data_IF_632913325605
#
_entry.id   IF_632913325605
#
_cell.length_a   1.000
_cell.length_b   1.000
_cell.length_c   1.000
_cell.angle_alpha   90.00
_cell.angle_beta   90.00
_cell.angle_gamma   90.00
#
_symmetry.space_group_name_H-M   'P 1'
#
loop_
_entity.id
_entity.type
_entity.pdbx_description
1 polymer ?
#
# COMPACT_ATOMS: atom_id res chain seq x y z
N UNK A 1 -52.70 -8.32 -0.12
CA UNK A 1 -51.45 -7.37 0.45
C UNK A 1 -50.31 -8.34 0.50
N UNK A 2 -49.92 -8.11 -0.05
CA UNK A 2 -48.11 -9.24 -0.18
C UNK A 2 -47.35 -8.76 1.04
N UNK A 3 -47.22 -10.15 1.99
CA UNK A 3 -46.33 -9.57 2.98
C UNK A 3 -44.78 -9.92 2.74
N UNK A 4 -44.04 -8.80 2.65
CA UNK A 4 -42.90 -8.58 2.23
C UNK A 4 -41.87 -9.39 3.63
N UNK A 5 -41.43 -10.32 3.87
CA UNK A 5 -40.62 -11.27 5.04
C UNK A 5 -39.60 -10.18 5.46
N UNK A 6 -39.66 -10.02 7.03
CA UNK A 6 -38.70 -9.39 7.59
C UNK A 6 -37.62 -9.72 7.74
N UNK A 7 -36.96 -10.60 7.26
CA UNK A 7 -35.75 -11.61 6.72
C UNK A 7 -34.52 -10.10 6.77
N UNK A 8 -34.61 -9.27 5.78
CA UNK A 8 -33.85 -8.35 4.57
C UNK A 8 -33.16 -7.42 5.69
N UNK A 9 -34.14 -7.32 6.25
CA UNK A 9 -33.41 -5.93 8.11
C UNK A 9 -32.10 -6.23 8.88
N UNK A 10 -32.38 -8.31 8.70
CA UNK A 10 -31.29 -8.57 9.63
C UNK A 10 -30.02 -8.56 8.96
N UNK A 11 -29.79 -8.92 7.53
CA UNK A 11 -28.60 -8.53 7.00
C UNK A 11 -27.67 -7.07 6.62
N UNK A 12 -28.37 -6.39 7.75
CA UNK A 12 -27.33 -4.75 7.46
C UNK A 12 -26.68 -4.81 8.85
N UNK A 13 -26.62 -5.18 9.72
CA UNK A 13 -25.57 -5.14 10.73
C UNK A 13 -24.39 -5.90 10.69
N UNK A 14 -23.18 -4.97 10.04
CA UNK A 14 -22.14 -5.52 9.47
C UNK A 14 -21.47 -4.96 10.09
N UNK A 15 -20.85 -5.15 11.24
CA UNK A 15 -20.32 -4.40 12.23
C UNK A 15 -18.52 -4.52 11.58
N UNK A 16 -18.44 -3.14 10.89
CA UNK A 16 -17.22 -2.64 10.48
C UNK A 16 -16.00 -2.21 11.20
N UNK A 17 -15.10 -3.13 11.49
CA UNK A 17 -13.84 -2.90 12.67
C UNK A 17 -13.15 -1.86 11.59
N UNK A 18 -12.15 -0.80 12.58
CA UNK A 18 -11.57 0.11 11.67
C UNK A 18 -9.91 0.01 12.25
N UNK A 19 -8.73 0.22 12.07
CA UNK A 19 -7.62 -0.28 11.86
C UNK A 19 -6.67 1.05 11.82
N UNK A 20 -5.67 1.16 12.47
CA UNK A 20 -4.85 2.52 11.94
C UNK A 20 -3.63 1.65 12.18
N UNK A 21 -2.95 1.78 11.05
CA UNK A 21 -1.39 1.35 11.42
C UNK A 21 -0.14 2.84 11.63
N UNK A 22 0.40 2.80 12.72
CA UNK A 22 1.41 3.83 12.59
C UNK A 22 2.87 3.42 12.52
N UNK A 23 3.83 4.10 11.86
CA UNK A 23 5.21 3.99 11.37
C UNK A 23 6.33 5.18 11.85
N UNK A 24 7.13 4.92 12.12
CA UNK A 24 8.45 5.71 12.69
C UNK A 24 9.92 5.16 11.74
N UNK A 25 11.04 5.97 11.75
CA UNK A 25 11.93 5.87 11.49
C UNK A 25 12.51 5.03 12.69
N UNK A 26 13.79 4.37 12.42
CA UNK A 26 14.68 3.53 13.28
C UNK A 26 15.91 4.13 13.60
N UNK A 27 15.65 5.83 13.06
CA UNK A 27 17.13 6.21 13.24
C UNK A 27 16.58 7.88 14.26
N UNK A 28 17.41 7.61 15.26
CA UNK A 28 17.28 8.78 16.57
C UNK A 28 18.06 10.07 15.45
N UNK A 29 17.01 10.84 15.24
CA UNK A 29 17.31 12.27 14.82
C UNK A 29 16.99 13.55 15.54
N UNK A 30 17.46 14.30 16.08
CA UNK A 30 17.20 15.54 16.77
C UNK A 30 15.43 16.25 16.37
N UNK A 31 14.68 15.94 16.87
CA UNK A 31 13.26 16.21 16.46
C UNK A 31 12.72 18.09 16.67
N UNK A 32 13.03 18.21 15.51
CA UNK A 32 12.63 19.92 14.77
C UNK A 32 12.18 20.09 13.36
N UNK A 33 11.17 18.72 13.00
CA UNK A 33 10.25 19.51 11.99
C UNK A 33 9.17 18.35 11.78
N UNK A 34 8.01 18.40 11.14
CA UNK A 34 6.50 17.20 10.96
C UNK A 34 7.27 16.62 9.72
N UNK A 35 8.20 16.42 9.07
CA UNK A 35 8.66 15.60 7.65
C UNK A 35 8.92 14.35 8.11
N UNK A 36 8.64 13.55 7.14
CA UNK A 36 9.62 11.81 7.10
C UNK A 36 10.96 12.57 5.94
N UNK A 37 12.31 12.46 6.74
CA UNK A 37 13.06 13.43 6.12
C UNK A 37 14.27 12.40 6.46
N UNK A 38 15.16 12.00 5.84
CA UNK A 38 16.33 11.20 6.03
C UNK A 38 17.32 10.54 4.49
N UNK A 39 18.39 10.50 4.37
CA UNK A 39 19.17 10.99 5.14
C UNK A 39 20.72 11.30 4.66
N UNK A 40 20.56 11.52 2.80
CA UNK A 40 21.87 12.29 2.39
C UNK A 40 22.26 13.21 2.06
N UNK A 41 22.32 14.27 3.15
CA UNK A 41 21.80 15.83 3.46
C UNK A 41 22.02 16.78 2.90
N UNK A 42 22.33 16.58 1.41
CA UNK A 42 22.80 17.70 0.64
C UNK A 42 22.08 17.56 -1.01
N UNK A 43 21.65 15.96 -0.87
CA UNK A 43 21.67 15.09 -2.74
C UNK A 43 20.01 14.99 -2.81
N UNK A 44 19.64 13.67 -2.26
CA UNK A 44 18.43 13.13 -2.93
C UNK A 44 17.80 12.69 -1.63
N UNK A 45 16.90 13.36 -1.36
CA UNK A 45 15.91 13.35 -0.11
C UNK A 45 14.73 12.22 -0.63
N UNK A 46 14.30 11.60 0.43
CA UNK A 46 13.35 10.39 0.12
C UNK A 46 12.43 10.60 1.52
N UNK A 47 11.39 10.48 1.17
CA UNK A 47 10.13 10.55 1.95
C UNK A 47 8.90 9.37 1.80
N UNK A 48 8.56 8.84 3.08
CA UNK A 48 7.76 8.25 2.80
C UNK A 48 5.96 8.38 3.34
N UNK A 49 4.73 8.02 2.40
CA UNK A 49 3.56 8.14 3.06
C UNK A 49 2.76 6.90 2.80
N UNK A 50 2.27 6.38 3.79
CA UNK A 50 1.58 4.90 4.41
C UNK A 50 0.12 5.48 4.06
N UNK A 51 -0.99 6.63 3.84
CA UNK A 51 -2.06 7.04 4.43
C UNK A 51 -2.60 7.18 2.40
N UNK A 52 -2.14 6.42 1.70
CA UNK A 52 -2.93 5.83 0.83
C UNK A 52 -4.14 5.00 0.76
N UNK A 53 -5.40 5.27 -0.11
CA UNK A 53 -6.61 4.73 0.24
C UNK A 53 -6.17 3.09 0.06
N UNK A 54 -5.36 2.53 -0.96
CA UNK A 54 -5.22 1.31 -1.35
C UNK A 54 -4.50 0.45 -0.69
N UNK A 55 -3.65 0.86 0.17
CA UNK A 55 -2.64 0.28 1.17
C UNK A 55 -1.03 0.19 0.60
N UNK A 56 -0.88 0.98 -0.43
CA UNK A 56 0.54 0.72 -1.28
C UNK A 56 1.44 1.95 -0.37
N UNK A 57 2.62 2.20 0.03
CA UNK A 57 3.77 2.97 0.13
C UNK A 57 4.33 4.01 -1.00
N UNK A 58 3.62 5.20 -0.24
CA UNK A 58 4.12 6.07 -1.64
C UNK A 58 5.84 6.96 -1.23
N UNK A 59 6.34 6.50 -2.61
CA UNK A 59 7.54 7.36 -2.39
C UNK A 59 7.91 8.33 -2.92
N UNK A 60 8.16 9.91 -2.17
CA UNK A 60 8.59 11.15 -2.44
C UNK A 60 9.97 11.14 -2.53
N UNK A 61 10.61 11.28 -3.90
CA UNK A 61 12.16 11.45 -4.14
C UNK A 61 12.42 12.73 -4.66
N UNK A 62 12.98 13.65 -3.89
CA UNK A 62 13.62 15.26 -4.26
C UNK A 62 15.09 14.91 -4.46
N UNK A 63 15.32 16.26 -5.43
CA UNK A 63 16.81 16.34 -5.70
C UNK A 63 16.74 17.21 -5.31
N UNK A 64 17.51 17.74 -4.22
CA UNK A 64 17.98 19.24 -4.11
C UNK A 64 19.31 19.62 -4.62
N UNK A 65 19.74 18.94 -5.07
CA UNK A 65 20.90 19.53 -6.23
C UNK A 65 20.47 20.00 -7.29
N UNK A 66 21.46 21.15 -8.14
CA UNK A 66 21.70 21.45 -9.70
C UNK A 66 22.07 20.54 -10.37
N UNK A 67 22.14 19.27 -10.58
CA UNK A 67 22.70 18.08 -11.15
C UNK A 67 21.57 17.31 -11.73
N UNK A 68 21.58 16.73 -12.53
CA UNK A 68 20.29 15.61 -12.39
C UNK A 68 20.45 14.34 -12.03
N UNK A 69 19.74 13.30 -11.34
CA UNK A 69 20.06 12.06 -10.48
C UNK A 69 19.20 11.30 -11.24
N UNK A 70 19.80 10.28 -11.77
CA UNK A 70 19.45 9.28 -12.24
C UNK A 70 19.08 8.06 -10.81
N UNK A 71 18.15 7.28 -11.05
CA UNK A 71 17.56 6.15 -9.93
C UNK A 71 17.51 5.12 -10.33
N UNK A 72 17.91 4.29 -10.39
CA UNK A 72 17.84 2.86 -10.78
C UNK A 72 17.16 2.01 -9.57
N UNK A 73 15.88 1.87 -10.57
CA UNK A 73 14.93 1.16 -9.94
C UNK A 73 14.86 -0.07 -10.07
N UNK A 74 15.74 -1.22 -10.71
CA UNK A 74 16.48 -2.61 -10.35
C UNK A 74 16.97 -2.75 -9.48
N UNK A 75 17.97 -1.53 -8.81
CA UNK A 75 18.94 -1.73 -7.58
C UNK A 75 18.08 -1.59 -6.37
N UNK A 76 16.90 -0.75 -6.59
CA UNK A 76 16.17 -0.36 -5.89
C UNK A 76 14.56 -1.31 -5.07
N UNK A 77 14.72 -1.36 -3.90
CA UNK A 77 13.73 -2.53 -3.52
C UNK A 77 13.68 -2.05 -1.92
N UNK A 78 12.31 -2.22 -1.58
CA UNK A 78 11.74 -2.71 -0.19
C UNK A 78 12.33 -3.57 0.22
N UNK A 79 12.39 -3.60 1.59
CA UNK A 79 12.47 -5.00 2.24
C UNK A 79 11.65 -5.14 3.64
N UNK A 80 10.27 -6.05 3.31
CA UNK A 80 9.51 -5.98 4.97
C UNK A 80 9.67 -7.24 5.85
N UNK A 81 10.28 -7.16 6.98
CA UNK A 81 10.34 -8.53 7.62
C UNK A 81 10.97 -9.74 6.77
N UNK A 82 12.70 -9.09 6.08
CA UNK A 82 13.77 -9.88 5.36
C UNK A 82 12.73 -10.59 4.18
N UNK A 83 11.97 -10.38 3.63
CA UNK A 83 11.16 -10.51 2.20
C UNK A 83 11.69 -9.43 1.72
N UNK A 84 11.98 -9.89 -0.01
CA UNK A 84 12.38 -8.90 -0.61
C UNK A 84 11.73 -8.28 -1.79
N UNK A 85 10.92 -6.83 -1.85
CA UNK A 85 9.80 -6.26 -2.77
C UNK A 85 10.25 -5.61 -3.88
N UNK A 86 11.43 -5.67 -4.86
CA UNK A 86 11.57 -4.75 -6.12
C UNK A 86 10.71 -4.23 -6.71
N UNK A 87 11.30 -2.64 -6.86
CA UNK A 87 10.21 -1.79 -7.55
C UNK A 87 9.95 -2.06 -8.86
N UNK A 88 10.69 -2.68 -9.49
CA UNK A 88 10.65 -3.20 -10.99
C UNK A 88 10.61 -4.78 -11.10
N UNK A 89 9.61 -5.54 -11.33
CA UNK A 89 9.62 -6.55 -11.07
C UNK A 89 9.55 -7.41 -12.85
N UNK A 90 10.51 -6.83 -13.47
CA UNK A 90 10.58 -7.19 -14.71
C UNK A 90 9.24 -7.42 -15.95
N UNK A 91 8.46 -7.32 -15.28
CA UNK A 91 7.15 -7.84 -16.17
C UNK A 91 6.92 -6.69 -17.25
N UNK A 92 6.41 -7.03 -18.40
CA UNK A 92 5.57 -5.96 -19.57
C UNK A 92 4.14 -6.47 -19.57
N UNK A 93 3.31 -5.76 -19.18
CA UNK A 93 1.85 -6.01 -19.38
C UNK A 93 1.54 -5.39 -20.79
N UNK A 94 0.94 -6.70 -21.61
CA UNK A 94 0.01 -6.43 -22.68
C UNK A 94 -1.30 -6.38 -23.21
N UNK A 95 -2.06 -5.19 -23.04
CA UNK A 95 -3.16 -4.45 -23.20
C UNK A 95 -3.38 -4.55 -24.97
N UNK A 96 -4.67 -5.68 -24.40
CA UNK A 96 -5.18 -5.42 -26.38
C UNK A 96 -6.31 -6.51 -26.73
N UNK A 97 -6.52 -5.83 -28.00
CA UNK A 97 -8.35 -6.57 -28.37
C UNK A 97 -7.93 -7.36 -29.57
N UNK A 98 -8.47 -8.66 -29.40
CA UNK A 98 -8.26 -9.63 -30.65
C UNK A 98 -9.65 -10.00 -31.47
N UNK A 99 -10.12 -9.23 -32.89
CA UNK A 99 -10.85 -9.08 -33.24
C UNK A 99 -11.15 -10.24 -34.41
N UNK A 100 -12.03 -11.22 -34.12
CA UNK A 100 -12.06 -12.65 -35.23
C UNK A 100 -13.05 -12.21 -36.07
N UNK A 101 -12.56 -12.87 -37.74
CA UNK A 101 -13.96 -12.68 -38.71
C UNK A 101 -13.66 -13.74 -39.24
N UNK A 102 -14.61 -15.12 -39.13
CA UNK A 102 -15.35 -16.16 -39.87
C UNK A 102 -15.23 -15.62 -41.66
N UNK A 103 -14.47 -16.05 -42.37
CA UNK A 103 -14.61 -15.56 -43.80
C UNK A 103 -14.27 -17.20 -44.52
N UNK A 104 -15.57 -17.78 -45.43
CA UNK A 104 -16.10 -19.28 -45.90
C UNK A 104 -15.50 -20.56 -44.28
N UNK A 105 -14.73 -21.15 -44.53
CA UNK A 105 -14.34 -21.91 -43.86
C UNK A 105 -13.04 -21.59 -43.03
N UNK A 106 -12.90 -20.37 -43.16
CA UNK A 106 -11.51 -19.93 -42.28
C UNK A 106 -12.01 -18.87 -41.61
N UNK A 107 -11.15 -18.98 -40.45
CA UNK A 107 -11.14 -17.87 -39.12
C UNK A 107 -9.93 -17.21 -39.07
N UNK A 108 -10.38 -15.67 -39.29
CA UNK A 108 -8.98 -14.90 -39.40
C UNK A 108 -9.00 -14.11 -37.98
N UNK A 109 -7.83 -13.96 -36.95
CA UNK A 109 -7.74 -13.35 -36.20
C UNK A 109 -6.78 -11.72 -36.05
N UNK A 110 -7.19 -10.85 -35.77
CA UNK A 110 -6.42 -9.95 -35.70
C UNK A 110 -5.69 -9.24 -34.01
N UNK A 111 -4.90 -9.35 -33.76
CA UNK A 111 -4.60 -9.01 -32.21
C UNK A 111 -3.90 -7.62 -32.41
N UNK A 112 -4.45 -6.80 -32.01
CA UNK A 112 -4.07 -4.94 -31.77
C UNK A 112 -3.90 -4.52 -30.40
N UNK A 113 -2.43 -4.40 -29.63
CA UNK A 113 -2.61 -4.11 -28.37
C UNK A 113 -1.12 -3.12 -28.28
N UNK A 114 -1.16 -3.01 -27.25
CA UNK A 114 -0.45 -1.65 -26.27
C UNK A 114 0.50 -2.67 -25.62
N UNK A 115 1.91 -2.52 -25.23
CA UNK A 115 2.70 -2.92 -24.68
C UNK A 115 3.33 -1.92 -22.84
N UNK A 116 2.73 -2.14 -21.64
CA UNK A 116 3.58 -1.26 -20.83
C UNK A 116 4.71 -1.60 -20.37
N UNK A 117 5.49 -1.07 -19.81
CA UNK A 117 6.60 -1.32 -19.38
C UNK A 117 6.98 -0.61 -18.09
N UNK A 118 7.13 -1.29 -16.37
CA UNK A 118 7.58 0.02 -16.02
C UNK A 118 9.03 0.18 -15.88
N UNK A 119 9.08 1.59 -15.92
CA UNK A 119 10.42 2.34 -16.20
C UNK A 119 11.63 1.87 -15.39
N UNK A 120 12.76 1.43 -15.73
CA UNK A 120 13.91 0.76 -15.07
C UNK A 120 14.78 1.73 -14.39
N UNK A 121 14.56 3.20 -15.02
CA UNK A 121 15.32 4.03 -14.50
C UNK A 121 14.38 5.56 -14.44
N UNK A 122 14.72 6.35 -13.22
CA UNK A 122 13.82 7.47 -13.33
C UNK A 122 15.41 8.69 -13.89
N UNK A 123 14.39 9.43 -14.56
CA UNK A 123 15.15 10.99 -14.41
C UNK A 123 14.63 11.89 -13.23
N UNK A 124 15.18 12.25 -13.04
CA UNK A 124 15.11 13.32 -11.61
C UNK A 124 15.85 14.71 -11.51
N UNK A 125 15.24 15.36 -12.83
CA UNK A 125 16.01 16.88 -12.76
C UNK A 125 16.66 17.56 -11.60
N UNK A 126 17.48 18.20 -11.90
CA UNK A 126 17.64 19.50 -10.94
C UNK A 126 16.57 19.93 -10.17
N UNK A 127 16.53 20.11 -8.77
CA UNK A 127 15.46 20.85 -7.79
C UNK A 127 14.14 20.61 -8.10
N UNK A 128 13.68 19.18 -8.55
CA UNK A 128 12.43 18.84 -8.35
C UNK A 128 12.60 17.27 -7.74
N UNK A 129 11.06 16.74 -7.63
CA UNK A 129 10.41 15.89 -7.20
C UNK A 129 9.63 14.61 -8.12
N UNK A 130 9.86 13.45 -7.91
CA UNK A 130 9.14 12.41 -8.14
C UNK A 130 8.24 11.78 -7.56
N UNK A 131 7.49 11.03 -7.50
CA UNK A 131 6.01 10.84 -6.44
C UNK A 131 5.58 9.36 -7.18
N UNK A 132 5.73 8.19 -6.49
CA UNK A 132 5.81 7.17 -7.05
C UNK A 132 5.10 6.28 -5.39
N UNK A 133 4.61 4.78 -6.33
CA UNK A 133 3.36 3.92 -5.00
C UNK A 133 4.04 2.80 -5.44
N UNK A 134 4.68 1.86 -4.71
CA UNK A 134 5.02 0.43 -4.80
C UNK A 134 4.11 -0.86 -4.23
N UNK A 135 4.56 -0.37 -2.89
CA UNK A 135 4.55 -1.90 -1.86
C UNK A 135 3.02 -1.55 -1.48
N UNK A 136 2.31 -2.83 -1.43
CA UNK A 136 1.01 -3.05 -0.37
C UNK A 136 1.37 -3.67 0.75
N UNK A 137 1.72 -3.20 1.93
CA UNK A 137 1.94 -3.34 3.53
C UNK A 137 0.88 -3.92 4.04
N UNK A 138 -0.73 -3.89 3.45
CA UNK A 138 -1.88 -3.83 4.01
C UNK A 138 -2.34 -5.09 5.18
N UNK A 139 -1.74 -6.68 3.72
CA UNK A 139 -1.99 -7.64 4.56
C UNK A 139 -1.05 -7.67 5.30
N UNK A 140 0.14 -7.58 5.10
CA UNK A 140 1.14 -7.64 6.44
C UNK A 140 1.21 -7.23 7.63
N UNK A 141 0.74 -6.05 7.37
CA UNK A 141 0.20 -5.49 9.23
C UNK A 141 -0.47 -6.56 9.62
N UNK A 142 -1.75 -6.82 8.93
CA UNK A 142 -3.09 -7.16 9.82
C UNK A 142 -2.35 -8.52 10.02
N UNK A 143 -1.86 -9.05 9.25
CA UNK A 143 -1.33 -10.51 9.35
C UNK A 143 -0.46 -10.44 10.52
N UNK A 144 0.39 -9.79 11.30
CA UNK A 144 1.34 -9.43 12.09
C UNK A 144 1.22 -8.67 13.50
N UNK A 145 0.08 -8.32 13.28
CA UNK A 145 0.17 -7.16 14.10
C UNK A 145 -1.75 -6.97 15.36
N UNK A 146 -2.52 -7.94 14.16
CA UNK A 146 -3.86 -7.87 15.07
C UNK A 146 -4.00 -8.61 16.23
N UNK A 147 -2.97 -10.14 16.31
CA UNK A 147 -3.15 -10.86 17.48
C UNK A 147 -2.09 -10.15 18.60
N UNK A 148 -1.25 -9.01 18.51
CA UNK A 148 -1.05 -8.03 19.47
C UNK A 148 -1.66 -7.03 20.47
N UNK A 149 -2.86 -6.88 19.49
CA UNK A 149 -3.48 -5.74 20.08
C UNK A 149 -4.31 -6.46 21.73
N UNK A 150 -4.21 -5.39 22.39
CA UNK A 150 -4.71 -5.38 23.66
C UNK A 150 -6.74 -6.30 24.15
N UNK A 151 -6.55 -7.11 25.28
CA UNK A 151 -7.39 -7.66 24.78
C UNK A 151 -8.85 -7.06 25.73
N UNK A 152 -8.02 -5.85 26.09
CA UNK A 152 -9.34 -4.62 26.90
C UNK A 152 -9.46 -3.44 26.01
N UNK A 153 -10.31 -2.98 25.82
CA UNK A 153 -10.79 -1.45 25.34
C UNK A 153 -10.24 -0.37 26.48
N UNK A 154 -9.39 0.59 25.94
CA UNK A 154 -9.46 1.70 26.70
C UNK A 154 -9.20 3.12 25.84
N UNK A 155 -9.27 4.25 26.42
CA UNK A 155 -8.99 5.55 26.05
C UNK A 155 -7.65 5.77 25.37
N UNK A 156 -7.21 5.65 24.32
CA UNK A 156 -5.67 6.09 23.78
C UNK A 156 -5.87 7.75 23.05
N UNK A 157 -5.25 8.26 22.85
CA UNK A 157 -4.53 9.26 21.89
C UNK A 157 -4.63 8.58 20.82
N UNK A 158 -5.44 8.53 19.31
CA UNK A 158 -4.93 8.12 17.95
C UNK A 158 -5.77 9.34 16.91
N UNK A 159 -4.47 9.95 16.03
CA UNK A 159 -5.02 11.02 15.46
C UNK A 159 -4.47 12.16 16.23
N UNK A 160 -4.44 12.09 17.25
CA UNK A 160 -3.73 13.59 18.59
C UNK A 160 -5.37 13.47 18.91
N UNK A 161 -6.11 12.52 19.00
CA UNK A 161 -7.63 12.72 19.87
C UNK A 161 -7.73 11.48 20.75
N UNK A 162 -8.58 11.66 21.95
CA UNK A 162 -8.66 10.29 22.72
C UNK A 162 -10.05 9.52 22.15
N UNK A 163 -9.87 7.94 21.71
CA UNK A 163 -10.33 7.44 20.82
C UNK A 163 -10.21 6.27 21.96
N UNK A 164 -11.40 5.76 22.27
CA UNK A 164 -11.87 4.34 22.56
C UNK A 164 -11.00 3.11 21.69
N UNK A 165 -9.85 2.39 22.00
CA UNK A 165 -9.59 1.85 20.91
C UNK A 165 -8.82 0.33 21.60
N UNK A 166 -7.93 -0.69 21.06
CA UNK A 166 -8.00 -1.46 21.72
C UNK A 166 -6.24 -1.63 20.84
N UNK A 167 -4.67 -0.90 21.64
CA UNK A 167 -3.47 -0.75 21.03
C UNK A 167 -2.64 -2.03 21.07
N UNK A 168 -1.59 -1.94 20.15
CA UNK A 168 -0.14 -2.34 20.43
C UNK A 168 0.95 -1.46 20.27
N UNK A 169 1.94 -1.51 20.90
CA UNK A 169 3.11 -0.33 20.92
C UNK A 169 4.22 -1.09 20.58
N UNK A 170 5.36 -0.74 19.93
CA UNK A 170 6.36 -1.04 19.52
C UNK A 170 7.59 -0.11 19.46
N UNK A 171 8.67 -0.71 19.63
CA UNK A 171 9.81 -0.05 20.04
C UNK A 171 10.43 -0.86 18.74
N UNK A 172 11.26 -0.36 17.70
CA UNK A 172 11.98 -0.93 16.81
C UNK A 172 12.63 -2.22 17.00
N UNK A 173 13.02 -2.49 18.25
CA UNK A 173 13.86 -3.81 18.29
C UNK A 173 12.75 -5.20 18.13
N UNK A 174 11.53 -4.62 18.69
CA UNK A 174 10.03 -5.61 18.70
C UNK A 174 9.49 -5.34 17.90
N UNK A 175 9.01 -4.75 17.28
CA UNK A 175 8.23 -4.51 16.39
C UNK A 175 7.82 -5.49 15.14
N UNK A 176 6.44 -6.23 15.58
CA UNK A 176 6.20 -7.27 13.98
C UNK A 176 6.43 -7.03 12.31
N UNK A 177 6.47 -5.71 12.23
CA UNK A 177 6.79 -5.21 10.92
C UNK A 177 7.69 -4.28 10.58
N UNK A 178 9.22 -5.12 10.25
CA UNK A 178 10.28 -3.79 10.16
C UNK A 178 10.40 -4.07 8.49
N UNK A 179 10.33 -2.18 7.46
CA UNK A 179 10.56 -2.18 6.30
C UNK A 179 11.90 -1.42 6.26
N UNK A 180 12.37 -1.78 5.24
CA UNK A 180 14.00 -1.30 4.86
C UNK A 180 13.72 -0.93 3.29
N UNK A 181 13.76 0.67 2.99
CA UNK A 181 13.09 1.17 1.79
C UNK A 181 15.12 1.41 1.35
N UNK A 182 15.40 1.01 0.32
CA UNK A 182 16.53 0.65 -0.76
C UNK A 182 16.54 1.83 -2.12
N UNK A 183 17.41 2.91 -2.15
CA UNK A 183 16.68 3.25 -2.98
C UNK A 183 18.50 3.67 -3.98
N UNK A 184 18.56 3.52 -5.15
CA UNK A 184 20.09 3.38 -5.84
C UNK A 184 19.97 4.49 -6.51
N UNK A 185 20.70 5.68 -6.69
CA UNK A 185 20.96 6.44 -7.31
C UNK A 185 22.04 6.85 -7.98
N UNK A 186 22.69 7.75 -8.97
CA UNK A 186 23.72 8.08 -9.62
C UNK A 186 23.70 9.87 -10.11
N UNK A 187 24.31 10.95 -9.14
CA UNK A 187 24.33 12.09 -9.87
C UNK A 187 24.82 11.92 -11.08
N UNK A 188 24.43 13.07 -12.61
CA UNK A 188 24.90 12.65 -14.02
C UNK A 188 25.62 14.61 -14.30
N UNK A 189 26.90 13.70 -14.90
CA UNK A 189 27.79 15.11 -15.11
C UNK A 189 26.95 15.85 -16.43
N UNK A 190 27.96 16.81 -16.75
CA UNK A 190 27.59 17.58 -18.16
C UNK A 190 27.63 16.78 -19.68
N UNK A 191 28.11 15.37 -19.30
CA UNK A 191 27.96 14.55 -20.81
C UNK A 191 26.68 13.35 -20.49
N UNK A 192 25.79 13.84 -19.38
CA UNK A 192 24.51 12.91 -19.17
C UNK A 192 25.69 11.33 -18.97
N UNK A 193 26.86 11.68 -18.11
CA UNK A 193 26.84 9.99 -17.99
C UNK A 193 27.05 10.23 -16.21
N UNK A 194 26.75 8.69 -15.42
CA UNK A 194 26.73 8.62 -14.13
C UNK A 194 28.11 8.61 -13.89
N UNK A 195 28.42 10.03 -12.58
CA UNK A 195 29.54 10.19 -11.35
C UNK A 195 29.82 8.91 -10.84
N UNK A 196 28.99 8.66 -9.47
CA UNK A 196 29.18 7.96 -8.40
C UNK A 196 27.50 7.32 -8.15
N UNK A 197 27.50 5.85 -8.11
CA UNK A 197 26.43 5.18 -7.63
C UNK A 197 26.67 4.93 -5.64
N UNK A 198 25.24 5.77 -5.16
CA UNK A 198 24.84 6.05 -4.03
C UNK A 198 23.74 4.46 -3.63
N UNK A 199 23.65 3.93 -2.42
CA UNK A 199 22.73 3.35 -2.44
C UNK A 199 22.31 4.28 -1.35
N UNK A 200 21.07 4.66 -0.71
CA UNK A 200 20.16 5.50 0.43
C UNK A 200 19.80 3.94 1.20
N UNK A 201 20.13 4.02 2.13
CA UNK A 201 19.10 2.75 3.07
C UNK A 201 17.98 3.83 4.19
N UNK A 202 16.74 3.60 4.39
CA UNK A 202 15.92 4.17 5.44
C UNK A 202 15.46 2.84 6.26
N UNK A 203 15.31 3.15 7.09
CA UNK A 203 14.98 1.91 8.27
C UNK A 203 13.08 2.29 9.20
N UNK A 204 12.50 1.77 8.56
CA UNK A 204 10.85 2.01 9.12
C UNK A 204 10.57 1.11 9.76
N UNK A 205 9.81 1.42 10.55
CA UNK A 205 9.06 0.05 11.76
C UNK A 205 7.44 0.44 12.04
N UNK A 206 6.75 -0.08 12.32
CA UNK A 206 5.56 -0.07 12.81
C UNK A 206 5.64 0.48 14.44
N UNK A 207 4.97 1.44 14.73
CA UNK A 207 5.18 1.87 16.02
C UNK A 207 4.16 2.18 16.98
N UNK A 208 2.77 1.94 16.33
CA UNK A 208 1.36 1.43 17.36
C UNK A 208 0.58 0.77 15.88
N UNK A 209 -0.13 -0.11 16.17
CA UNK A 209 -1.45 -0.78 15.73
C UNK A 209 -2.84 -0.80 16.55
N UNK A 210 -4.02 0.13 15.93
CA UNK A 210 -4.83 0.63 17.43
C UNK A 210 -6.12 -0.11 15.77
N UNK A 211 -7.24 -0.75 17.35
CA UNK A 211 -8.03 -1.31 16.27
C UNK A 211 -9.29 -0.01 16.70
N UNK A 212 -10.07 0.56 16.40
CA UNK A 212 -10.78 1.31 16.79
C UNK A 212 -12.41 1.32 15.95
N UNK A 213 -13.50 1.59 17.33
CA UNK A 213 -14.61 1.31 17.27
C UNK A 213 -15.02 2.48 16.57
N UNK A 214 -16.61 2.68 16.13
CA UNK A 214 -17.45 3.41 15.26
C UNK A 214 -17.52 4.89 14.46
N UNK A 215 -15.94 4.52 14.12
CA UNK A 215 -15.06 5.42 12.95
C UNK A 215 -15.95 5.45 11.98
N UNK A 216 -17.15 6.73 10.49
CA UNK A 216 -17.46 6.40 10.00
C UNK A 216 -16.32 6.10 9.06
N UNK A 217 -16.34 6.20 7.30
CA UNK A 217 -15.36 6.15 6.11
C UNK A 217 -14.92 7.31 6.14
N UNK A 218 -14.94 8.32 5.99
CA UNK A 218 -14.61 9.65 5.50
C UNK A 218 -14.09 10.06 6.67
N UNK A 219 -14.58 10.08 8.04
CA UNK A 219 -13.65 10.53 8.75
C UNK A 219 -12.18 10.16 9.13
N UNK A 220 -12.39 8.40 9.10
CA UNK A 220 -11.07 7.91 9.09
C UNK A 220 -10.46 7.92 7.80
N UNK A 221 -10.92 8.07 6.62
CA UNK A 221 -10.12 8.85 5.58
C UNK A 221 -8.93 10.01 5.59
N UNK A 222 -10.29 10.98 5.84
CA UNK A 222 -9.65 12.42 6.34
C UNK A 222 -9.11 12.70 7.31
N UNK A 223 -8.97 11.75 8.44
CA UNK A 223 -8.16 11.74 9.32
C UNK A 223 -6.21 11.28 9.00
N UNK A 224 -6.40 10.32 8.36
CA UNK A 224 -5.63 9.82 7.88
C UNK A 224 -4.34 10.62 6.78
N UNK A 225 -5.46 11.05 5.40
CA UNK A 225 -5.05 12.02 4.53
C UNK A 225 -4.19 12.91 5.15
N UNK A 226 -4.20 13.28 5.86
CA UNK A 226 -3.41 14.38 7.07
C UNK A 226 -2.03 13.85 7.46
N UNK A 227 -2.01 12.70 7.40
CA UNK A 227 -0.64 11.83 8.16
C UNK A 227 -0.25 10.85 7.35
N UNK A 228 0.87 10.91 7.01
CA UNK A 228 1.77 10.54 5.91
C UNK A 228 2.36 9.28 7.10
N UNK A 229 2.67 9.58 8.42
CA UNK A 229 2.72 8.17 9.13
C UNK A 229 1.99 7.48 9.45
N UNK A 230 0.42 7.39 9.37
CA UNK A 230 -0.11 6.84 8.73
C UNK A 230 -0.47 6.01 7.98
N UNK A 231 -1.19 4.59 8.11
CA UNK A 231 -2.29 3.91 7.40
C UNK A 231 -3.45 3.70 7.90
N UNK A 232 -4.17 3.46 7.22
CA UNK A 232 -5.84 3.06 7.46
C UNK A 232 -6.47 1.99 6.94
N UNK A 233 -7.20 0.82 7.58
CA UNK A 233 -7.50 -0.49 7.24
C UNK A 233 -9.20 -0.84 7.91
N UNK A 234 -10.10 -0.86 6.98
CA UNK A 234 -11.43 -1.53 7.37
C UNK A 234 -11.98 -2.84 6.93
N UNK A 235 -11.96 -3.79 8.02
CA UNK A 235 -12.90 -5.05 7.81
C UNK A 235 -14.19 -5.10 8.23
N UNK A 236 -14.98 -5.36 7.38
CA UNK A 236 -16.51 -5.94 7.28
C UNK A 236 -16.61 -7.25 8.19
N UNK A 237 -16.61 -7.94 9.38
CA UNK A 237 -17.28 -8.33 9.70
C UNK A 237 -18.59 -9.00 9.43
N UNK A 238 -19.19 -9.81 8.26
CA UNK A 238 -19.87 -9.80 7.77
C UNK A 238 -20.29 -11.06 7.02
N UNK A 239 -21.49 -12.12 7.73
CA UNK A 239 -21.89 -13.20 7.18
C UNK A 239 -22.15 -13.73 5.66
N UNK A 240 -22.25 -12.16 4.86
CA UNK A 240 -22.16 -12.90 3.65
C UNK A 240 -21.44 -13.38 3.26
N UNK A 241 -19.51 -13.24 3.50
CA UNK A 241 -18.71 -14.69 3.01
C UNK A 241 -18.88 -15.48 3.07
N UNK A 242 -19.93 -16.15 4.28
CA UNK A 242 -20.48 -17.53 4.46
C UNK A 242 -21.30 -18.13 3.38
N UNK A 243 -22.24 -17.40 2.83
CA UNK A 243 -23.88 -17.38 2.25
C UNK A 243 -23.28 -16.93 0.58
N UNK A 244 -22.30 -16.49 -0.38
CA UNK A 244 -21.43 -16.58 -1.62
C UNK A 244 -21.27 -18.09 -1.63
N UNK A 245 -20.64 -18.72 -0.97
CA UNK A 245 -19.90 -19.65 -1.16
C UNK A 245 -20.84 -20.98 -1.61
N UNK A 246 -22.41 -21.08 -0.12
CA UNK A 246 -22.61 -22.19 -1.05
C UNK A 246 -24.00 -22.18 -1.96
N UNK A 247 -24.27 -20.78 -2.02
CA UNK A 247 -25.02 -20.48 -3.32
C UNK A 247 -24.33 -20.77 -4.57
N UNK A 248 -23.41 -20.55 -4.44
CA UNK A 248 -22.90 -20.92 -6.18
C UNK A 248 -23.02 -22.50 -6.24
N UNK A 249 -22.72 -23.43 -5.31
CA UNK A 249 -22.86 -24.54 -5.24
C UNK A 249 -24.13 -25.39 -5.43
N UNK A 250 -25.62 -24.52 -4.76
CA UNK A 250 -26.56 -24.81 -5.00
C UNK A 250 -26.90 -24.59 -6.36
N UNK A 251 -26.81 -23.43 -6.93
CA UNK A 251 -27.45 -23.33 -8.64
C UNK A 251 -27.03 -23.89 -9.64
N UNK A 252 -25.46 -24.56 -9.67
CA UNK A 252 -25.12 -25.92 -10.19
C UNK A 252 -25.55 -27.00 -9.87
N UNK A 253 -26.42 -27.46 -8.69
CA UNK A 253 -26.49 -28.81 -8.79
C UNK A 253 -28.57 -28.47 -9.46
N UNK A 254 -29.28 -27.31 -9.38
CA UNK A 254 -30.52 -27.25 -9.82
C UNK A 254 -30.88 -27.51 -11.53
N UNK A 255 -29.48 -27.47 -12.66
CA UNK A 255 -29.28 -27.38 -13.87
C UNK A 255 -28.90 -28.73 -14.16
N UNK A 256 -28.62 -29.62 -13.28
CA UNK A 256 -28.51 -31.18 -13.61
C UNK A 256 -29.93 -32.11 -13.69
N UNK A 257 -31.07 -31.54 -13.11
CA UNK A 257 -32.18 -32.46 -12.93
C UNK A 257 -33.26 -31.25 -13.83
N UNK A 258 -32.93 -31.41 -14.86
CA UNK A 258 -33.76 -30.90 -16.02
C UNK A 258 -33.86 -31.45 -17.35
N UNK A 259 -33.64 -32.55 -17.50
CA UNK A 259 -34.52 -33.41 -18.68
C UNK A 259 -34.41 -34.58 -18.40
#
# INVERSE_FOLDING_TARGET
MKKIPLFFSLLMMGCTTSYVAQFQHNEEYPTEQHEFQDAAPNRLEVSHAFNNSNGSVSIIMENKTDQPILIDMTKSAYTVNREAFPFVDGRAFIFGSIRMFAQGTGINAVFEGVIEQTPTNLFLPPQSFIVGSYLNIRRQIIETAEDKLSSSWAVYPVFDQNIESKNAFFQAANSPLQIISRISYSELDQSNQATDTVVLSQQLYLSSFSQIREINRRELEQKVSNREDMASYRRSKGMIWYLIVPAAMILGLAAVVAE
#
